data_IF_616344752485
#
_entry.id   IF_616344752485
#
_cell.length_a   1.000
_cell.length_b   1.000
_cell.length_c   1.000
_cell.angle_alpha   90.00
_cell.angle_beta   90.00
_cell.angle_gamma   90.00
#
_symmetry.space_group_name_H-M   'P 1'
#
loop_
_entity.id
_entity.type
_entity.pdbx_description
1 polymer ?
#
# COMPACT_ATOMS: atom_id res chain seq x y z
N UNK A 1 -0.13 -14.66 -14.73
CA UNK A 1 1.69 -15.46 -14.10
C UNK A 1 2.71 -13.88 -13.96
N UNK A 2 2.41 -13.43 -14.75
CA UNK A 2 3.65 -12.41 -14.89
C UNK A 2 3.64 -11.30 -14.41
N UNK A 3 2.21 -10.85 -13.79
CA UNK A 3 1.21 -9.98 -13.26
C UNK A 3 1.65 -10.42 -11.47
N UNK A 4 1.88 -11.46 -11.09
CA UNK A 4 2.52 -11.38 -9.60
C UNK A 4 3.64 -11.49 -9.46
N UNK A 5 4.31 -12.29 -10.69
CA UNK A 5 5.83 -12.50 -10.64
C UNK A 5 7.11 -10.73 -10.61
N UNK A 6 6.28 -10.09 -11.79
CA UNK A 6 6.47 -8.39 -11.35
C UNK A 6 6.48 -7.71 -9.38
N UNK A 7 5.27 -7.93 -9.31
CA UNK A 7 4.88 -7.65 -7.68
C UNK A 7 5.84 -7.62 -6.68
N UNK A 8 6.37 -9.20 -7.12
CA UNK A 8 7.07 -9.73 -6.05
C UNK A 8 8.90 -9.26 -6.73
N UNK A 9 9.10 -9.14 -8.04
CA UNK A 9 10.21 -8.54 -8.26
C UNK A 9 10.58 -6.67 -7.85
N UNK A 10 9.74 -6.50 -7.93
CA UNK A 10 9.46 -4.92 -7.74
C UNK A 10 9.55 -4.40 -5.75
N UNK A 11 8.95 -5.67 -5.38
CA UNK A 11 9.15 -5.46 -3.86
C UNK A 11 9.97 -5.87 -3.73
N UNK A 12 10.75 -6.78 -4.16
CA UNK A 12 12.42 -7.31 -3.64
C UNK A 12 13.69 -6.11 -4.45
N UNK A 13 13.07 -5.87 -5.14
CA UNK A 13 14.70 -4.49 -5.67
C UNK A 13 13.88 -3.39 -5.15
N UNK A 14 13.00 -3.11 -4.23
CA UNK A 14 12.95 -2.09 -3.73
C UNK A 14 13.30 -2.34 -1.57
N UNK A 15 13.23 -3.49 -1.51
CA UNK A 15 14.03 -4.07 -0.18
C UNK A 15 15.54 -3.78 -0.59
N UNK A 16 15.85 -4.31 -1.55
CA UNK A 16 17.31 -4.52 -1.78
C UNK A 16 17.42 -3.29 -1.77
N UNK A 17 17.23 -1.74 -2.56
CA UNK A 17 17.17 -0.97 -2.85
C UNK A 17 17.28 0.09 -0.97
N UNK A 18 16.11 -0.06 -0.21
CA UNK A 18 16.16 0.47 0.54
C UNK A 18 17.32 0.40 1.76
N UNK A 19 17.69 -0.96 1.65
CA UNK A 19 18.79 -1.87 2.61
C UNK A 19 20.04 -1.08 2.35
N UNK A 20 20.46 -1.13 0.96
CA UNK A 20 21.50 -0.41 0.59
C UNK A 20 21.32 0.99 1.02
N UNK A 21 20.67 1.35 0.66
CA UNK A 21 20.43 3.56 0.84
C UNK A 21 20.71 3.34 2.58
N UNK A 22 20.12 2.53 3.30
CA UNK A 22 20.29 2.58 4.65
C UNK A 22 21.54 2.33 5.26
N UNK A 23 22.49 1.13 4.61
CA UNK A 23 23.32 0.76 5.19
C UNK A 23 24.45 2.20 4.56
N UNK A 24 24.32 2.93 3.75
CA UNK A 24 25.06 3.91 3.10
C UNK A 24 24.75 5.30 4.20
N UNK A 25 23.32 5.14 4.27
CA UNK A 25 23.02 6.63 5.58
C UNK A 25 23.69 6.10 6.58
N UNK A 26 23.47 4.91 7.63
CA UNK A 26 24.12 4.52 8.54
C UNK A 26 25.46 5.04 9.09
N UNK A 27 26.39 4.75 8.11
CA UNK A 27 27.09 5.00 7.45
C UNK A 27 28.42 6.62 7.78
N UNK A 28 27.51 7.26 7.33
CA UNK A 28 27.60 8.81 7.21
C UNK A 28 27.06 9.84 8.43
N UNK A 29 25.59 9.63 8.93
CA UNK A 29 24.54 10.04 9.71
C UNK A 29 25.26 9.30 11.13
N UNK A 30 25.59 10.15 12.28
CA UNK A 30 25.65 9.60 13.64
C UNK A 30 24.51 9.28 14.54
N UNK A 31 24.35 8.02 15.09
CA UNK A 31 23.13 7.27 15.58
C UNK A 31 22.32 8.20 16.12
N UNK A 32 22.31 9.46 17.21
CA UNK A 32 21.96 10.17 17.12
C UNK A 32 21.08 11.31 16.30
N UNK A 33 21.65 11.89 15.29
CA UNK A 33 20.89 12.43 14.30
C UNK A 33 20.22 11.19 13.67
N UNK A 34 20.32 10.09 13.17
CA UNK A 34 19.11 9.64 13.32
C UNK A 34 17.87 9.25 13.71
N UNK A 35 18.38 8.73 15.41
CA UNK A 35 17.11 9.13 16.69
C UNK A 35 16.17 9.88 16.41
N UNK A 36 16.87 11.57 16.02
CA UNK A 36 16.26 12.51 15.90
C UNK A 36 15.13 12.39 14.51
N UNK A 37 15.34 12.08 13.44
CA UNK A 37 14.58 12.29 12.06
C UNK A 37 13.91 10.89 12.68
N UNK A 38 13.90 10.02 12.90
CA UNK A 38 13.40 8.66 13.02
C UNK A 38 12.59 8.84 13.96
N UNK A 39 12.20 9.72 15.49
CA UNK A 39 11.66 10.32 16.05
C UNK A 39 10.26 11.39 15.35
N UNK A 40 11.01 12.15 14.26
CA UNK A 40 10.18 12.92 13.57
C UNK A 40 9.20 12.51 12.70
N UNK A 41 9.91 11.69 12.19
CA UNK A 41 9.36 10.59 11.08
C UNK A 41 7.90 9.71 11.51
N UNK A 42 8.01 9.14 13.00
CA UNK A 42 6.91 8.60 13.93
C UNK A 42 5.81 9.25 14.06
N UNK A 43 6.31 10.66 14.50
CA UNK A 43 5.59 11.95 14.90
C UNK A 43 4.80 12.35 13.61
N UNK A 44 5.01 12.00 12.61
CA UNK A 44 4.61 12.76 10.65
C UNK A 44 3.62 11.93 10.28
N UNK A 45 4.01 10.52 10.54
CA UNK A 45 3.63 8.90 10.32
C UNK A 45 1.90 9.21 10.70
N UNK A 46 2.27 9.21 12.54
CA UNK A 46 0.82 9.36 13.09
C UNK A 46 0.06 10.52 12.83
N UNK A 47 0.34 11.52 11.78
CA UNK A 47 -0.07 12.88 12.15
C UNK A 47 -0.85 12.29 10.69
N UNK A 48 0.01 12.03 9.36
CA UNK A 48 -0.96 11.67 8.20
C UNK A 48 -1.87 10.57 8.08
N UNK A 49 -1.63 9.67 9.59
CA UNK A 49 -3.08 8.80 9.82
C UNK A 49 -3.62 9.02 9.92
N UNK A 50 -4.06 10.17 10.89
CA UNK A 50 -5.28 11.14 11.58
C UNK A 50 -5.32 11.95 11.09
N UNK A 51 -4.69 12.33 9.62
CA UNK A 51 -5.70 13.72 8.95
C UNK A 51 -6.28 12.92 7.67
N UNK A 52 -5.75 11.55 7.22
CA UNK A 52 -6.78 10.94 6.12
C UNK A 52 -7.82 10.71 6.22
N UNK A 53 -8.36 10.54 7.68
CA UNK A 53 -10.09 9.61 8.05
C UNK A 53 -10.33 8.62 6.90
N UNK A 54 -9.44 8.28 6.68
CA UNK A 54 -10.58 6.76 6.15
C UNK A 54 -11.00 7.26 4.44
N UNK A 55 -10.75 8.52 3.87
CA UNK A 55 -11.41 8.79 2.66
C UNK A 55 -10.68 7.81 1.67
N UNK A 56 -9.26 7.65 1.58
CA UNK A 56 -8.61 6.90 0.61
C UNK A 56 -9.32 5.55 0.00
N UNK A 57 -9.39 5.17 1.38
CA UNK A 57 -10.12 3.51 1.23
C UNK A 57 -11.80 3.84 1.08
N UNK A 58 -12.37 4.76 1.54
CA UNK A 58 -13.82 5.25 0.81
C UNK A 58 -13.47 5.18 -0.47
N UNK A 59 -12.98 5.72 -1.50
CA UNK A 59 -12.77 6.02 -2.76
C UNK A 59 -12.00 4.73 -3.62
N UNK A 60 -11.24 4.13 -2.96
CA UNK A 60 -10.87 3.21 -3.40
C UNK A 60 -12.18 1.28 -3.90
N UNK A 61 -13.09 1.66 -2.41
CA UNK A 61 -14.34 0.90 -2.02
C UNK A 61 -15.14 0.91 -2.82
N UNK A 62 -15.55 2.32 -3.19
CA UNK A 62 -16.85 2.52 -3.54
C UNK A 62 -17.16 2.28 -5.07
N UNK A 63 -18.81 1.21 -4.99
CA UNK A 63 -18.69 1.10 -6.72
C UNK A 63 -18.59 1.99 -7.66
N UNK A 64 -19.86 3.36 -7.28
CA UNK A 64 -20.47 4.38 -8.19
C UNK A 64 -19.40 5.46 -7.61
N UNK A 65 -18.43 6.46 -8.66
CA UNK A 65 -17.95 7.33 -8.27
C UNK A 65 -17.48 8.43 -9.19
N UNK A 66 -18.39 8.96 -9.05
CA UNK A 66 -18.95 10.72 -10.10
C UNK A 66 -17.49 11.87 -9.38
N UNK A 67 -17.17 12.50 -10.21
CA UNK A 67 -16.28 13.69 -10.44
C UNK A 67 -16.53 14.48 -9.33
N UNK A 68 -17.91 14.99 -8.61
CA UNK A 68 -18.30 15.44 -7.73
C UNK A 68 -17.34 14.59 -5.80
N UNK A 69 -17.44 13.66 -6.35
CA UNK A 69 -16.61 12.38 -5.08
C UNK A 69 -14.87 12.39 -5.01
N UNK A 70 -14.30 12.93 -6.43
CA UNK A 70 -13.17 13.32 -6.25
C UNK A 70 -12.73 14.67 -5.91
N UNK A 71 -13.72 15.19 -6.47
CA UNK A 71 -13.40 16.67 -5.89
C UNK A 71 -13.12 16.96 -4.92
N UNK A 72 -14.57 16.62 -4.18
CA UNK A 72 -14.69 16.94 -2.21
C UNK A 72 -13.22 15.98 -2.03
N UNK A 73 -13.03 15.04 -2.21
CA UNK A 73 -11.99 14.35 -1.56
C UNK A 73 -11.45 15.23 -1.53
N UNK A 74 -10.42 15.45 -2.90
CA UNK A 74 -9.01 16.49 -3.23
C UNK A 74 -9.35 17.57 -2.45
N UNK A 75 -10.45 18.36 -2.17
CA UNK A 75 -10.41 19.47 -1.46
C UNK A 75 -10.28 18.96 0.10
N UNK A 76 -11.05 17.97 0.54
CA UNK A 76 -10.59 17.83 1.81
C UNK A 76 -9.51 17.35 2.15
N UNK A 77 -8.41 16.67 1.26
CA UNK A 77 -7.55 16.77 2.14
C UNK A 77 -6.32 17.54 1.73
N UNK A 78 -6.45 18.77 0.67
CA UNK A 78 -6.28 20.20 1.07
C UNK A 78 -6.45 20.79 2.11
N UNK A 79 -7.41 20.72 2.61
CA UNK A 79 -7.68 21.72 3.78
C UNK A 79 -7.40 20.38 5.12
N UNK A 80 -7.40 19.21 5.38
CA UNK A 80 -6.33 18.59 6.09
C UNK A 80 -4.82 18.25 6.23
N UNK A 81 -4.47 18.51 5.00
CA UNK A 81 -2.82 18.46 4.94
C UNK A 81 -2.95 20.17 5.06
N UNK A 82 -3.10 20.87 5.00
CA UNK A 82 -2.99 22.46 5.27
C UNK A 82 -3.07 22.78 6.64
N UNK A 83 -4.36 22.07 7.70
CA UNK A 83 -4.68 21.66 8.70
C UNK A 83 -3.51 21.35 9.38
N UNK A 84 -2.88 19.98 9.00
CA UNK A 84 -1.84 19.46 9.95
C UNK A 84 -0.28 20.17 9.88
N UNK A 85 -0.40 20.66 8.77
CA UNK A 85 1.20 21.39 8.63
C UNK A 85 0.99 22.96 9.67
N UNK A 86 -0.15 23.51 9.74
CA UNK A 86 -0.09 24.46 10.83
C UNK A 86 -0.10 24.35 12.67
N UNK A 87 -1.01 22.75 12.49
CA UNK A 87 -0.98 22.12 13.56
C UNK A 87 0.26 21.97 14.15
N UNK A 88 0.86 21.12 13.39
CA UNK A 88 2.25 20.77 13.63
C UNK A 88 3.55 21.47 13.42
N UNK A 89 3.54 22.25 12.87
CA UNK A 89 4.40 23.94 12.85
C UNK A 89 4.47 24.27 14.51
N UNK A 90 3.31 24.78 15.15
CA UNK A 90 2.75 25.34 16.31
C UNK A 90 3.54 24.37 17.14
N UNK A 91 3.03 22.91 17.48
CA UNK A 91 3.32 21.94 18.17
C UNK A 91 5.12 21.17 18.15
N UNK A 92 5.06 21.81 17.22
CA UNK A 92 6.80 21.19 17.24
C UNK A 92 7.64 21.32 18.21
N UNK A 93 7.44 23.01 18.89
CA UNK A 93 8.99 23.33 20.08
C UNK A 93 7.80 22.30 21.00
N UNK A 94 6.86 22.02 21.45
CA UNK A 94 6.49 21.12 22.39
C UNK A 94 6.54 19.71 22.38
N UNK A 95 6.64 19.18 21.26
CA UNK A 95 6.74 17.98 21.12
C UNK A 95 8.20 17.64 21.09
N UNK A 96 9.27 18.60 20.50
CA UNK A 96 10.88 18.86 20.97
C UNK A 96 11.20 18.56 22.75
N UNK A 97 10.14 19.30 23.31
CA UNK A 97 10.42 19.19 24.81
C UNK A 97 10.04 18.17 25.05
N UNK A 98 8.71 17.63 25.00
CA UNK A 98 7.91 15.86 24.78
C UNK A 98 9.13 15.10 24.85
N UNK A 99 9.90 14.92 23.88
CA UNK A 99 11.33 14.09 23.27
C UNK A 99 12.63 14.30 24.42
N UNK A 100 12.48 15.50 25.25
CA UNK A 100 13.59 15.95 25.21
C UNK A 100 15.13 16.10 24.12
N UNK A 101 14.84 16.32 22.84
CA UNK A 101 15.64 16.29 22.07
C UNK A 101 15.12 17.85 21.19
N UNK A 102 16.02 18.76 21.29
CA UNK A 102 16.07 20.45 20.37
C UNK A 102 16.13 20.31 19.16
N UNK A 103 17.15 19.86 18.51
CA UNK A 103 17.09 19.43 16.98
C UNK A 103 15.59 18.30 16.64
N UNK A 104 14.84 17.95 17.04
CA UNK A 104 13.48 17.72 16.47
C UNK A 104 13.00 18.65 15.96
N UNK A 105 12.71 20.12 16.56
CA UNK A 105 12.35 21.38 16.26
C UNK A 105 12.13 21.63 14.55
N UNK A 106 13.60 22.15 13.96
CA UNK A 106 13.45 22.01 13.05
C UNK A 106 13.30 20.58 11.89
N UNK A 107 13.74 19.83 12.46
CA UNK A 107 13.01 18.22 11.50
C UNK A 107 11.52 18.48 11.14
N UNK A 108 11.30 18.36 12.29
CA UNK A 108 9.83 18.04 12.18
C UNK A 108 8.90 19.37 11.63
N UNK A 109 9.52 20.40 11.72
CA UNK A 109 8.73 21.60 11.03
C UNK A 109 9.46 21.35 9.69
N UNK A 110 10.58 20.72 9.00
CA UNK A 110 10.74 20.15 7.83
C UNK A 110 9.76 19.03 7.10
N UNK A 111 9.90 18.66 7.60
CA UNK A 111 9.04 17.28 7.23
C UNK A 111 7.24 17.90 7.46
N UNK A 112 7.10 18.22 8.23
CA UNK A 112 5.74 19.17 8.19
C UNK A 112 4.89 19.35 7.01
N UNK A 113 5.75 19.91 6.01
CA UNK A 113 5.97 20.82 4.75
C UNK A 113 5.45 19.65 4.20
N UNK A 114 6.30 18.25 4.00
CA UNK A 114 5.82 16.98 3.03
C UNK A 114 4.50 17.14 3.23
N UNK A 115 3.53 17.29 4.24
CA UNK A 115 1.97 16.36 4.61
C UNK A 115 1.19 17.57 3.70
N UNK A 116 1.11 18.59 3.27
CA UNK A 116 0.30 19.03 2.33
C UNK A 116 0.58 18.42 0.82
N UNK A 117 1.84 18.17 0.06
CA UNK A 117 2.51 17.87 -0.81
C UNK A 117 1.60 16.25 -1.07
N UNK A 118 2.24 15.41 0.17
CA UNK A 118 1.75 14.27 0.15
C UNK A 118 0.13 14.02 -0.23
N UNK A 119 -0.92 15.03 0.64
CA UNK A 119 -2.07 14.37 0.47
C UNK A 119 -2.72 15.19 -0.75
N UNK A 120 -1.75 16.13 -0.97
CA UNK A 120 -2.58 16.45 -2.30
C UNK A 120 -2.49 15.94 -3.64
N UNK A 121 -1.32 14.69 -3.28
CA UNK A 121 -1.34 13.35 -4.55
C UNK A 121 -2.24 12.23 -4.06
N UNK A 122 -2.70 12.29 -2.49
CA UNK A 122 -3.51 11.20 -2.07
C UNK A 122 -4.63 10.02 -3.12
N UNK A 123 -5.32 11.18 -3.51
CA UNK A 123 -6.58 11.29 -4.64
C UNK A 123 -6.31 10.35 -5.28
N UNK A 124 -5.29 10.84 -6.61
CA UNK A 124 -4.31 9.94 -7.19
C UNK A 124 -3.59 8.80 -7.19
N UNK A 125 -3.16 8.50 -5.54
CA UNK A 125 -2.74 7.42 -5.19
C UNK A 125 -3.57 6.12 -5.37
N UNK A 126 -4.72 6.89 -4.41
CA UNK A 126 -6.28 5.75 -4.48
C UNK A 126 -6.73 5.76 -5.80
N UNK A 127 -6.54 6.63 -6.79
CA UNK A 127 -7.30 6.03 -8.04
C UNK A 127 -6.46 5.05 -8.49
N UNK A 128 -5.37 4.96 -8.40
CA UNK A 128 -4.43 4.32 -9.28
C UNK A 128 -4.26 2.85 -8.38
N UNK A 129 -4.64 2.89 -7.12
CA UNK A 129 -4.82 1.59 -6.33
C UNK A 129 -6.47 0.82 -6.76
N UNK A 130 -7.38 1.96 -6.93
CA UNK A 130 -8.59 1.11 -7.93
C UNK A 130 -8.49 1.05 -8.66
N UNK A 131 -7.82 1.29 -10.01
CA UNK A 131 -7.40 0.88 -11.08
C UNK A 131 -6.68 -0.12 -11.46
N UNK A 132 -6.18 -0.81 -10.02
CA UNK A 132 -4.88 -1.66 -10.20
C UNK A 132 -3.82 -1.73 -10.89
N UNK A 133 -3.05 -0.35 -11.05
CA UNK A 133 -2.63 0.22 -11.65
C UNK A 133 -1.12 0.03 -10.92
N UNK A 134 -0.87 -1.00 -9.99
CA UNK A 134 0.27 -1.49 -9.04
C UNK A 134 1.37 -1.32 -9.51
N UNK A 135 1.59 -1.68 -11.11
CA UNK A 135 3.03 -1.97 -11.52
C UNK A 135 3.80 -0.03 -11.57
N UNK A 136 2.41 0.86 -11.74
CA UNK A 136 3.21 2.06 -11.66
C UNK A 136 2.95 2.45 -10.26
N UNK A 137 2.27 2.25 -9.66
CA UNK A 137 2.67 2.70 -8.17
C UNK A 137 3.64 2.07 -7.39
N UNK A 138 4.19 1.18 -7.99
CA UNK A 138 5.52 -0.03 -7.43
C UNK A 138 6.61 1.06 -8.29
N UNK A 139 6.78 1.43 -9.33
CA UNK A 139 7.78 1.62 -9.91
C UNK A 139 7.83 3.50 -9.20
N UNK A 140 6.67 4.24 -9.10
CA UNK A 140 7.06 5.35 -8.84
C UNK A 140 7.72 5.25 -7.22
N UNK A 141 7.02 4.39 -6.36
CA UNK A 141 7.82 4.33 -5.48
C UNK A 141 8.94 4.08 -4.97
N UNK A 142 9.74 3.14 -6.18
CA UNK A 142 11.33 2.65 -6.22
C UNK A 142 11.77 4.40 -6.56
N UNK A 143 11.51 4.73 -7.60
CA UNK A 143 12.26 6.00 -7.75
C UNK A 143 12.12 7.03 -7.28
N UNK A 144 10.69 7.28 -6.94
CA UNK A 144 10.94 8.44 -5.59
C UNK A 144 12.26 8.02 -4.34
N UNK A 145 11.74 7.11 -4.23
CA UNK A 145 12.84 6.63 -3.31
C UNK A 145 14.32 6.34 -3.42
N UNK A 146 14.94 5.91 -4.56
CA UNK A 146 16.28 6.69 -4.69
C UNK A 146 16.67 7.52 -5.01
N UNK A 147 15.45 8.48 -6.08
CA UNK A 147 15.58 10.37 -5.88
C UNK A 147 15.59 10.48 -4.72
N UNK A 148 14.75 10.34 -3.51
CA UNK A 148 15.25 10.76 -2.71
C UNK A 148 16.14 10.81 -1.53
N UNK A 149 16.16 9.39 -1.09
CA UNK A 149 17.15 9.03 -0.22
C UNK A 149 18.31 8.36 -0.55
N UNK A 150 18.69 7.94 -2.05
CA UNK A 150 19.81 7.70 -2.90
C UNK A 150 20.41 8.56 -3.37
N UNK A 151 20.39 9.36 -3.94
CA UNK A 151 20.24 10.88 -4.43
C UNK A 151 20.94 12.21 -3.54
N UNK A 152 19.80 12.20 -3.03
CA UNK A 152 19.93 14.07 -2.04
C UNK A 152 19.48 13.16 -0.77
N UNK A 153 19.39 12.21 0.09
CA UNK A 153 19.74 12.03 1.18
C UNK A 153 21.52 11.16 1.42
N UNK A 154 22.19 11.21 0.58
CA UNK A 154 23.27 11.04 0.53
C UNK A 154 23.94 12.24 0.09
N UNK A 155 23.63 12.63 -0.47
CA UNK A 155 24.15 14.24 -0.88
C UNK A 155 24.30 15.24 0.16
N UNK A 156 23.04 15.33 0.99
CA UNK A 156 22.72 15.87 2.27
C UNK A 156 23.21 15.48 3.42
N UNK A 157 24.01 13.99 3.03
CA UNK A 157 24.65 13.71 4.26
C UNK A 157 26.28 13.67 4.12
N UNK A 158 26.71 13.76 2.95
CA UNK A 158 28.19 14.06 2.61
C UNK A 158 27.98 15.85 3.21
N UNK A 159 27.40 16.55 3.07
CA UNK A 159 27.86 17.83 3.76
C UNK A 159 27.42 17.96 5.47
N UNK A 160 27.07 16.74 6.16
CA UNK A 160 27.31 16.37 7.53
C UNK A 160 26.15 17.18 7.66
N UNK A 161 24.91 17.36 7.23
CA UNK A 161 23.69 18.10 8.14
C UNK A 161 22.68 16.78 8.75
N UNK A 162 23.56 15.94 9.35
CA UNK A 162 22.87 15.02 10.17
C UNK A 162 21.06 14.58 10.32
N UNK A 163 20.34 15.56 10.79
CA UNK A 163 18.62 14.77 10.71
C UNK A 163 18.46 15.86 9.52
N UNK A 164 18.45 16.62 9.35
CA UNK A 164 18.21 17.12 8.73
C UNK A 164 18.30 16.54 6.96
N UNK A 165 19.43 15.63 6.89
CA UNK A 165 19.93 15.49 5.63
C UNK A 165 18.73 13.86 5.47
N UNK A 166 18.36 13.76 6.43
CA UNK A 166 17.01 12.51 6.24
C UNK A 166 15.98 13.44 6.12
N UNK A 167 15.80 14.53 6.74
CA UNK A 167 14.02 14.62 7.04
C UNK A 167 13.97 15.64 5.30
N UNK A 168 14.97 16.19 4.87
CA UNK A 168 15.42 16.49 3.60
C UNK A 168 15.02 15.39 2.35
N UNK A 169 15.50 14.71 2.78
CA UNK A 169 15.34 12.91 1.74
C UNK A 169 14.21 12.90 1.58
N UNK A 170 13.40 12.72 2.63
CA UNK A 170 11.90 12.61 2.86
C UNK A 170 11.04 13.42 2.00
N UNK A 171 11.37 14.79 2.32
CA UNK A 171 10.58 16.07 1.70
C UNK A 171 10.77 15.46 -0.03
N UNK A 172 11.90 15.45 -0.45
CA UNK A 172 12.63 15.13 -2.01
C UNK A 172 11.37 14.08 -1.91
N UNK A 173 11.43 12.87 -1.87
CA UNK A 173 10.91 11.41 -2.03
C UNK A 173 9.22 11.84 -2.01
N UNK A 174 9.51 12.70 -1.25
CA UNK A 174 7.31 13.02 -1.45
C UNK A 174 7.04 13.68 -2.65
N UNK A 175 7.75 14.43 -2.70
CA UNK A 175 7.58 15.74 -3.76
C UNK A 175 7.94 14.95 -5.04
N UNK A 176 8.79 14.31 -5.21
CA UNK A 176 8.77 13.19 -6.06
C UNK A 176 7.88 12.58 -6.80
N UNK A 177 7.03 11.90 -5.39
CA UNK A 177 6.39 10.91 -5.57
C UNK A 177 4.73 11.41 -5.99
N UNK A 178 4.59 12.49 -5.59
CA UNK A 178 3.54 13.01 -5.70
C UNK A 178 3.25 13.71 -7.33
N UNK A 179 4.24 14.31 -7.34
CA UNK A 179 4.51 14.75 -8.85
C UNK A 179 4.74 13.61 -9.91
N UNK A 180 4.92 12.87 -9.64
CA UNK A 180 4.84 11.58 -10.76
C UNK A 180 3.27 11.19 -10.75
N UNK A 181 2.78 10.53 -9.32
CA UNK A 181 1.15 10.30 -9.25
C UNK A 181 0.22 11.46 -9.80
N UNK A 182 0.64 12.91 -10.03
CA UNK A 182 -0.02 13.50 -10.17
C UNK A 182 -0.23 13.69 -12.07
N UNK A 183 1.10 13.43 -12.54
CA UNK A 183 1.44 13.06 -13.65
C UNK A 183 0.61 12.35 -14.48
N UNK A 184 0.92 10.70 -13.58
CA UNK A 184 0.46 9.82 -14.47
C UNK A 184 -0.97 9.46 -14.31
N UNK A 185 -1.77 10.19 -13.41
CA UNK A 185 -3.29 9.85 -12.80
C UNK A 185 -3.94 11.38 -13.02
N UNK A 186 -4.09 11.95 -14.09
CA UNK A 186 -4.61 13.41 -13.81
C UNK A 186 -5.92 12.92 -13.57
N UNK A 187 -6.67 13.72 -12.43
CA UNK A 187 -7.40 13.78 -11.51
C UNK A 187 -8.29 14.93 -11.72
N UNK A 188 -9.84 15.50 -11.33
CA UNK A 188 -10.09 16.71 -11.23
C UNK A 188 -10.03 17.35 -9.86
N UNK A 189 -8.74 18.01 -10.23
CA UNK A 189 -8.53 19.34 -8.96
C UNK A 189 -9.28 20.35 -8.62
N UNK A 190 -10.43 20.43 -9.00
CA UNK A 190 -11.51 21.27 -8.61
C UNK A 190 -11.28 21.63 -7.43
N UNK A 191 -11.87 22.83 -6.22
CA UNK A 191 -11.92 22.74 -5.28
C UNK A 191 -13.01 22.84 -5.09
N UNK A 192 -13.73 21.70 -4.71
CA UNK A 192 -15.84 21.94 -4.73
C UNK A 192 -15.89 21.37 -3.44
N UNK A 193 -16.10 22.01 -2.12
CA UNK A 193 -16.87 21.34 -1.12
C UNK A 193 -18.31 20.81 -1.11
N UNK A 194 -18.54 19.92 -1.59
CA UNK A 194 -20.03 19.14 -1.80
C UNK A 194 -19.91 18.24 -0.32
N UNK A 195 -20.60 19.05 0.68
CA UNK A 195 -20.61 18.13 1.86
C UNK A 195 -21.66 16.89 1.80
N UNK A 196 -22.46 16.81 1.25
CA UNK A 196 -23.02 15.43 1.07
C UNK A 196 -22.20 14.14 0.52
N UNK A 197 -21.56 15.06 -0.37
CA UNK A 197 -19.99 13.88 -1.41
C UNK A 197 -19.50 13.14 -0.09
N UNK A 198 -19.00 14.53 0.92
CA UNK A 198 -17.76 14.09 1.59
C UNK A 198 -18.44 13.61 2.84
N UNK A 199 -19.67 13.55 3.13
CA UNK A 199 -20.11 12.65 4.21
C UNK A 199 -20.51 11.82 4.13
N UNK A 200 -20.87 11.19 2.78
CA UNK A 200 -20.81 9.56 2.11
C UNK A 200 -19.67 9.27 2.57
N UNK A 201 -18.25 9.59 2.32
CA UNK A 201 -16.77 9.03 2.00
C UNK A 201 -16.37 9.21 3.28
N UNK A 202 -16.73 10.02 4.35
CA UNK A 202 -16.57 10.15 5.71
C UNK A 202 -17.35 8.71 6.39
N UNK A 203 -18.33 8.98 6.35
CA UNK A 203 -19.66 7.95 6.99
C UNK A 203 -18.43 6.05 6.91
N UNK A 204 -17.85 6.22 5.51
CA UNK A 204 -17.36 4.76 5.35
C UNK A 204 -16.08 4.71 5.99
N UNK A 205 -15.58 5.65 5.68
CA UNK A 205 -13.83 6.11 6.15
C UNK A 205 -13.57 6.01 7.21
N UNK A 206 -14.69 6.26 8.53
CA UNK A 206 -14.40 6.54 9.93
C UNK A 206 -13.84 4.94 10.88
N UNK A 207 -14.81 4.05 10.24
CA UNK A 207 -14.90 2.89 10.79
C UNK A 207 -13.28 2.27 10.44
N UNK A 208 -12.97 2.36 8.95
CA UNK A 208 -11.79 1.54 8.82
C UNK A 208 -10.49 2.87 9.72
N UNK A 209 -10.87 3.90 9.39
CA UNK A 209 -9.93 4.93 10.00
C UNK A 209 -9.68 4.98 11.57
N UNK A 210 -10.28 4.67 12.79
CA UNK A 210 -9.87 4.11 13.93
C UNK A 210 -9.62 2.91 13.96
N UNK A 211 -9.53 1.39 13.23
CA UNK A 211 -8.83 0.49 13.22
C UNK A 211 -7.07 0.74 12.79
N UNK A 212 -7.29 1.35 11.99
CA UNK A 212 -5.64 2.14 11.01
C UNK A 212 -5.14 2.69 11.77
N UNK A 213 -5.56 3.74 12.60
CA UNK A 213 -5.05 4.78 13.85
C UNK A 213 -4.79 3.80 14.94
N UNK A 214 -5.66 2.94 15.16
CA UNK A 214 -5.01 2.34 16.36
C UNK A 214 -3.70 1.40 16.00
N UNK A 215 -4.12 0.91 14.65
CA UNK A 215 -2.89 -0.05 14.37
C UNK A 215 -1.66 0.36 14.10
N UNK A 216 -1.70 2.07 13.74
CA UNK A 216 -0.32 3.14 13.44
C UNK A 216 -0.01 3.10 14.47
N UNK A 217 -0.54 3.72 16.00
CA UNK A 217 -0.14 3.59 17.49
C UNK A 217 0.42 2.61 17.69
N UNK A 218 0.03 1.61 17.51
CA UNK A 218 0.77 0.03 18.37
C UNK A 218 1.95 -0.41 17.69
N UNK A 219 1.83 0.09 16.24
CA UNK A 219 3.38 0.04 15.36
C UNK A 219 5.03 1.10 15.58
N UNK A 220 4.02 2.34 16.20
CA UNK A 220 4.86 3.46 16.64
C UNK A 220 5.10 3.91 17.85
N UNK A 221 4.33 2.75 18.94
CA UNK A 221 4.49 3.20 20.26
C UNK A 221 5.45 3.16 21.05
N UNK A 222 6.55 1.57 20.21
CA UNK A 222 7.46 1.14 20.90
C UNK A 222 8.63 2.38 20.40
N UNK A 223 8.96 3.09 19.47
CA UNK A 223 9.57 4.17 18.78
C UNK A 223 9.52 5.25 20.03
N UNK A 224 8.05 5.73 20.03
CA UNK A 224 7.51 6.79 20.74
C UNK A 224 8.34 6.35 22.50
N UNK A 225 7.75 5.39 22.92
CA UNK A 225 8.36 5.01 24.39
C UNK A 225 9.57 4.91 24.40
N UNK A 226 10.75 4.06 23.34
CA UNK A 226 12.32 4.42 23.33
C UNK A 226 12.43 5.44 23.43
N UNK A 227 12.34 6.56 22.49
CA UNK A 227 12.41 7.96 22.21
C UNK A 227 12.58 8.82 23.08
N UNK A 228 11.59 8.56 24.59
CA UNK A 228 10.72 9.47 25.71
C UNK A 228 12.09 8.92 26.80
N UNK A 229 11.81 7.27 26.73
CA UNK A 229 12.85 7.06 27.92
C UNK A 229 14.26 6.65 27.70
N UNK A 230 14.95 7.05 26.75
CA UNK A 230 16.02 6.28 26.43
C UNK A 230 16.88 7.23 25.83
N UNK A 231 15.94 8.24 25.09
CA UNK A 231 16.82 9.41 24.23
C UNK A 231 17.36 9.40 22.87
N UNK A 232 17.55 10.26 22.06
CA UNK A 232 18.13 10.15 21.06
C UNK A 232 18.84 8.89 20.20
N UNK A 233 19.91 9.16 21.08
CA UNK A 233 20.71 7.80 20.47
C UNK A 233 20.61 6.44 20.59
N UNK A 234 19.70 5.97 21.97
CA UNK A 234 18.55 4.19 22.05
C UNK A 234 17.99 4.46 21.12
N UNK A 235 17.09 5.33 20.32
CA UNK A 235 16.30 5.43 19.70
C UNK A 235 16.66 5.19 18.02
N UNK A 236 18.19 5.98 17.91
CA UNK A 236 18.58 5.78 16.48
C UNK A 236 19.18 4.07 16.44
N UNK A 237 19.77 3.53 17.28
CA UNK A 237 20.00 2.45 17.29
C UNK A 237 18.83 1.19 17.43
N UNK A 238 17.86 1.85 17.89
CA UNK A 238 16.74 0.95 17.65
C UNK A 238 16.33 0.50 16.31
N UNK A 239 15.53 2.18 15.93
CA UNK A 239 15.30 2.28 14.57
C UNK A 239 15.95 1.63 13.31
N UNK A 240 17.09 1.63 13.55
CA UNK A 240 17.74 0.86 12.53
C UNK A 240 17.76 -0.49 12.99
N UNK A 241 17.73 -0.89 14.28
CA UNK A 241 17.18 -2.55 14.08
C UNK A 241 16.06 -3.01 13.36
N UNK A 242 14.58 -1.91 13.93
CA UNK A 242 13.54 -2.27 13.24
C UNK A 242 13.67 -2.09 11.95
N UNK A 243 14.18 -1.01 11.53
CA UNK A 243 14.34 -1.26 9.61
C UNK A 243 14.97 -2.33 9.32
N UNK A 244 15.65 -3.29 10.10
CA UNK A 244 16.54 -4.12 9.61
C UNK A 244 15.03 -5.50 9.66
N UNK A 245 14.84 -5.49 11.25
CA UNK A 245 13.86 -6.79 11.41
C UNK A 245 12.70 -6.60 10.84
N UNK A 246 11.68 -5.72 10.07
CA UNK A 246 10.68 -5.39 9.41
C UNK A 246 10.53 -5.90 8.19
N UNK A 247 11.90 -6.23 7.57
CA UNK A 247 11.95 -6.55 5.65
C UNK A 247 12.08 -7.90 5.86
N UNK A 248 12.00 -8.85 6.61
CA UNK A 248 11.99 -10.21 6.46
C UNK A 248 10.50 -10.63 6.78
N UNK A 249 9.92 -9.92 7.97
CA UNK A 249 8.15 -10.03 8.22
C UNK A 249 7.27 -9.62 7.01
N UNK A 250 7.88 -8.55 6.16
CA UNK A 250 7.32 -7.91 4.79
C UNK A 250 7.23 -8.76 3.71
N UNK A 251 8.32 -9.58 3.23
CA UNK A 251 8.69 -10.76 2.41
C UNK A 251 7.78 -11.79 2.93
N UNK A 252 8.26 -12.07 4.08
CA UNK A 252 7.05 -13.74 4.29
C UNK A 252 5.67 -13.55 4.05
N UNK A 253 4.92 -12.31 4.92
CA UNK A 253 3.50 -11.65 4.52
C UNK A 253 3.47 -11.67 2.98
N UNK A 254 3.88 -10.93 2.26
CA UNK A 254 3.26 -10.68 0.55
C UNK A 254 3.88 -12.37 -0.14
N UNK A 255 4.75 -13.42 0.30
CA UNK A 255 5.28 -14.70 -0.40
C UNK A 255 3.76 -15.66 0.31
N UNK A 256 3.42 -15.35 1.54
CA UNK A 256 1.90 -16.31 2.04
C UNK A 256 0.71 -16.18 1.22
N UNK A 257 0.48 -14.72 0.89
CA UNK A 257 -0.50 -14.08 0.39
C UNK A 257 -0.92 -15.09 -1.00
N UNK A 258 0.32 -14.49 -1.81
CA UNK A 258 0.42 -14.89 -3.21
C UNK A 258 0.46 -16.64 -3.44
N UNK A 259 0.78 -17.60 -2.29
CA UNK A 259 0.27 -18.81 -2.33
C UNK A 259 -1.05 -19.37 -1.76
N UNK A 260 -1.42 -18.35 -0.77
CA UNK A 260 -2.78 -18.93 -0.39
C UNK A 260 -3.95 -18.55 -1.61
N UNK A 261 -3.68 -17.08 -2.14
CA UNK A 261 -4.30 -17.00 -3.12
C UNK A 261 -4.53 -18.30 -4.71
N UNK A 262 -3.71 -18.29 -4.64
CA UNK A 262 -2.98 -20.11 -5.59
C UNK A 262 -4.48 -20.88 -5.00
N UNK A 263 -4.82 -21.20 -3.97
CA UNK A 263 -5.20 -22.04 -3.42
C UNK A 263 -6.92 -21.81 -3.42
N UNK A 264 -7.34 -20.77 -2.88
CA UNK A 264 -8.81 -20.20 -2.78
C UNK A 264 -9.08 -20.01 -4.76
N UNK A 265 -8.17 -19.67 -5.36
CA UNK A 265 -8.87 -19.92 -7.07
C UNK A 265 -9.03 -21.42 -7.46
N UNK A 266 -8.49 -22.44 -7.04
CA UNK A 266 -9.39 -23.80 -7.23
C UNK A 266 -10.77 -24.21 -6.55
N UNK A 267 -11.26 -23.03 -6.12
CA UNK A 267 -12.54 -23.60 -5.23
C UNK A 267 -13.80 -22.94 -5.73
N UNK A 268 -13.74 -22.29 -6.85
CA UNK A 268 -14.27 -21.13 -7.36
C UNK A 268 -15.32 -22.29 -8.97
N UNK A 269 -14.76 -22.72 -9.12
CA UNK A 269 -15.88 -24.02 -10.56
C UNK A 269 -16.47 -25.07 -9.70
N UNK A 270 -16.81 -24.84 -8.59
CA UNK A 270 -18.51 -25.65 -7.97
C UNK A 270 -19.68 -25.31 -9.04
N UNK A 271 -20.25 -25.92 -9.74
CA UNK A 271 -21.33 -25.01 -10.36
C UNK A 271 -22.46 -24.99 -9.14
N UNK A 272 -23.15 -23.40 -9.54
CA UNK A 272 -24.52 -23.45 -8.28
C UNK A 272 -25.32 -24.90 -8.74
N UNK A 273 -25.58 -25.52 -7.93
CA UNK A 273 -26.04 -26.97 -8.01
C UNK A 273 -26.47 -28.20 -7.25
N UNK A 274 -25.02 -27.93 -6.91
CA UNK A 274 -25.18 -29.68 -5.91
C UNK A 274 -25.50 -29.45 -4.44
N UNK A 275 -26.11 -30.55 -3.99
CA UNK A 275 -26.45 -30.11 -2.79
C UNK A 275 -25.68 -30.24 -1.91
N UNK A 276 -25.18 -29.23 -0.68
CA UNK A 276 -24.43 -29.41 0.45
C UNK A 276 -24.54 -30.64 1.29
N UNK A 277 -23.42 -31.42 1.22
CA UNK A 277 -23.45 -32.69 2.20
C UNK A 277 -23.71 -32.33 3.54
N UNK A 278 -25.52 -32.48 3.24
CA UNK A 278 -25.87 -32.41 5.15
C UNK A 278 -25.61 -33.67 6.16
N UNK A 279 -24.34 -33.55 6.30
CA UNK A 279 -23.46 -34.44 6.97
C UNK A 279 -22.49 -33.96 7.92
N UNK A 280 -23.10 -33.51 9.00
CA UNK A 280 -22.49 -32.83 10.30
C UNK A 280 -21.45 -33.46 10.48
N UNK A 281 -19.95 -33.65 10.77
CA UNK A 281 -19.23 -34.64 11.21
C UNK A 281 -19.27 -34.53 13.15
N UNK A 282 -19.73 -35.29 13.34
CA UNK A 282 -19.79 -35.84 14.55
C UNK A 282 -18.50 -35.40 15.55
N UNK A 283 -18.69 -35.02 16.59
CA UNK A 283 -17.84 -33.83 17.36
C UNK A 283 -16.58 -34.66 17.58
N UNK A 284 -15.92 -36.31 17.85
CA UNK A 284 -14.95 -36.84 17.96
C UNK A 284 -13.88 -36.98 16.57
N UNK A 285 -13.88 -36.34 15.34
CA UNK A 285 -12.56 -36.11 14.47
C UNK A 285 -12.02 -34.74 14.89
N UNK A 286 -11.76 -34.10 15.51
CA UNK A 286 -11.21 -32.88 15.80
C UNK A 286 -10.06 -32.75 15.89
N UNK A 287 -9.45 -34.21 16.49
CA UNK A 287 -8.11 -34.17 17.43
C UNK A 287 -7.41 -35.10 16.63
N UNK A 288 -7.55 -35.52 15.63
CA UNK A 288 -5.99 -36.36 14.91
C UNK A 288 -5.12 -35.60 14.40
N UNK A 289 -3.79 -35.70 14.34
CA UNK A 289 -3.16 -34.74 13.53
C UNK A 289 -2.48 -35.60 12.03
N UNK A 290 -2.91 -35.04 11.11
CA UNK A 290 -2.60 -35.92 9.81
C UNK A 290 -3.78 -37.01 9.12
N UNK A 291 -4.18 -36.52 8.08
CA UNK A 291 -4.64 -37.90 7.18
C UNK A 291 -4.03 -38.56 6.70
N UNK A 292 -4.28 -40.04 6.35
CA UNK A 292 -3.51 -40.48 5.97
C UNK A 292 -3.21 -40.66 4.59
N UNK A 293 -1.50 -40.55 3.98
CA UNK A 293 -1.52 -40.56 2.31
C UNK A 293 -2.52 -41.66 2.06
N UNK A 294 -2.87 -41.22 0.44
CA UNK A 294 -3.49 -41.80 -0.40
C UNK A 294 -3.06 -43.19 -0.88
N UNK A 295 -3.21 -44.26 -0.61
CA UNK A 295 -3.19 -45.19 -1.03
C UNK A 295 -2.26 -45.54 -2.86
N UNK A 296 -0.97 -46.02 -3.10
CA UNK A 296 -0.49 -46.18 -3.80
C UNK A 296 -1.43 -47.03 -4.73
N UNK A 297 -1.80 -46.01 -5.69
CA UNK A 297 -2.25 -46.99 -7.06
C UNK A 297 -1.06 -47.47 -8.07
N UNK A 298 -1.51 -48.88 -7.69
CA UNK A 298 -0.37 -49.51 -9.16
C UNK A 298 -0.63 -49.29 -10.26
N UNK A 299 0.17 -48.56 -11.25
CA UNK A 299 0.08 -48.65 -12.19
C UNK A 299 -0.08 -50.38 -12.86
N UNK A 300 -1.19 -50.45 -13.38
CA UNK A 300 -1.58 -52.14 -14.31
C UNK A 300 -1.81 -51.03 -15.74
N UNK A 301 -1.15 -51.53 -16.73
CA UNK A 301 -1.48 -51.25 -18.13
C UNK A 301 -2.65 -52.59 -18.70
N UNK A 302 -4.03 -52.64 -19.11
CA UNK A 302 -4.21 -52.80 -19.85
C UNK A 302 -4.70 -52.36 -21.09
N UNK A 303 -4.13 -52.97 -22.08
CA UNK A 303 -4.23 -53.05 -23.48
C UNK A 303 -5.82 -52.97 -23.98
N UNK A 304 -6.23 -52.52 -25.04
CA UNK A 304 -6.51 -52.99 -26.07
C UNK A 304 -8.22 -53.48 -26.15
N UNK A 305 -9.32 -53.07 -26.51
CA UNK A 305 -10.78 -53.28 -27.71
C UNK A 305 -11.86 -53.19 -27.05
N UNK A 306 -12.84 -52.01 -27.38
CA UNK A 306 -14.15 -52.29 -28.45
C UNK A 306 -14.83 -51.09 -28.56
N UNK A 307 -15.33 -50.57 -29.09
CA UNK A 307 -15.65 -50.93 -30.30
C UNK A 307 -16.14 -49.68 -31.44
N UNK A 308 -15.96 -49.27 -32.10
CA UNK A 308 -16.71 -48.29 -33.36
C UNK A 308 -18.01 -48.52 -33.96
N UNK A 309 -18.69 -47.77 -34.03
CA UNK A 309 -20.01 -47.95 -34.73
C UNK A 309 -20.47 -46.65 -35.69
N UNK A 310 -20.25 -46.24 -37.07
CA UNK A 310 -20.73 -45.49 -37.46
C UNK A 310 -22.03 -45.09 -37.75
N UNK A 311 -22.30 -43.95 -38.84
CA UNK A 311 -22.74 -43.40 -39.56
C UNK A 311 -24.53 -42.64 -39.27
N UNK A 312 -24.49 -41.13 -39.38
CA UNK A 312 -24.93 -40.93 -40.66
C UNK A 312 -26.44 -39.91 -40.27
N UNK A 313 -26.53 -38.85 -40.09
CA UNK A 313 -27.63 -38.21 -40.99
C UNK A 313 -27.49 -36.59 -41.20
N UNK A 314 -27.65 -36.04 -42.28
CA UNK A 314 -28.06 -34.53 -42.64
C UNK A 314 -28.29 -33.62 -41.90
N UNK A 315 -28.35 -32.23 -41.85
CA UNK A 315 -29.50 -31.18 -42.45
C UNK A 315 -28.94 -30.09 -42.83
N UNK A 316 -29.21 -29.88 -44.32
CA UNK A 316 -28.60 -28.14 -44.67
C UNK A 316 -30.27 -27.69 -44.79
N UNK A 317 -30.54 -26.34 -44.54
CA UNK A 317 -31.02 -25.25 -45.48
C UNK A 317 -31.55 -23.94 -44.51
N UNK A 318 -30.61 -23.10 -44.90
CA UNK A 318 -31.62 -22.33 -45.98
C UNK A 318 -32.42 -21.20 -45.64
N UNK A 319 -31.99 -19.79 -45.66
CA UNK A 319 -32.43 -18.56 -45.29
C UNK A 319 -31.67 -17.33 -46.03
N UNK A 320 -31.09 -16.40 -46.97
CA UNK A 320 -31.87 -15.98 -47.98
C UNK A 320 -32.91 -14.68 -46.95
N UNK A 321 -32.86 -13.60 -47.78
CA UNK A 321 -32.07 -12.71 -49.04
C UNK A 321 -31.89 -11.07 -48.34
N UNK A 322 -31.24 -10.32 -48.86
CA UNK A 322 -30.87 -9.17 -48.67
C UNK A 322 -32.13 -8.55 -49.84
N UNK A 323 -31.87 -7.17 -50.17
CA UNK A 323 -31.66 -5.99 -51.40
C UNK A 323 -31.49 -4.97 -50.84
N UNK A 324 -30.36 -4.08 -51.27
CA UNK A 324 -29.72 -2.90 -51.43
C UNK A 324 -30.71 -1.40 -51.42
N UNK A 325 -30.31 -0.60 -51.28
CA UNK A 325 -30.25 0.67 -52.36
C UNK A 325 -30.19 1.91 -51.35
N UNK A 326 -29.03 2.75 -52.44
CA UNK A 326 -28.81 4.01 -52.85
C UNK A 326 -28.38 5.78 -51.40
N UNK A 327 -27.02 5.95 -51.61
CA UNK A 327 -26.98 7.17 -51.72
C UNK A 327 -28.02 8.48 -51.83
N UNK A 328 -27.86 9.69 -51.10
CA UNK A 328 -27.65 10.26 -51.06
C UNK A 328 -27.38 11.56 -50.28
N UNK A 329 -26.18 12.68 -49.84
CA UNK A 329 -26.29 13.81 -49.13
C UNK A 329 -24.57 13.55 -48.82
#
# INVERSE_FOLDING_TARGET
MLGVLWMLSSAVAQALLQIVVLAVLARMVSPEAFGVAAAALVIVRVSEGLFTLGVDSAVIQRMELNDRHVAAAFTFYVITGLAALVLLQALAPWLAGLMRMAELTPALRLLAVAIPILHASEVGASLMRRNLRFRQVASVSLLSYGVGYGMVGVFLASQGMGAMALAGAYVVEVTVRSVAIIVLQPHSKTLCLDFPALRQLLAFGVGIFGYRLASQIATQADNLIVGRLLGAEALGLYSRACHLRSRPRFFWGKAYRASCFRRCRGFRTTPAGSPWPTGAPSRRSFWSPFPPAPPRQSWRPSSSRCCSVNNGMRWSHRYGSSPSASSFA
#
